data_IF_614578375221
#
_entry.id   IF_614578375221
#
_cell.length_a   1.000
_cell.length_b   1.000
_cell.length_c   1.000
_cell.angle_alpha   90.00
_cell.angle_beta   90.00
_cell.angle_gamma   90.00
#
_symmetry.space_group_name_H-M   'P 1'
#
loop_
_entity.id
_entity.type
_entity.pdbx_description
1 polymer ?
#
# COMPACT_ATOMS: atom_id res chain seq x y z
N UNK A 1 5.86 -10.17 -6.07
CA UNK A 1 6.69 -9.62 -5.45
C UNK A 1 6.52 -8.63 -4.18
N UNK A 2 7.01 -8.65 -3.33
CA UNK A 2 7.00 -8.26 -1.80
C UNK A 2 7.60 -6.97 -1.74
N UNK A 3 7.06 -6.18 -1.77
CA UNK A 3 7.52 -4.46 -1.73
C UNK A 3 7.12 -3.79 -0.39
N UNK A 4 7.76 -3.41 0.18
CA UNK A 4 7.78 -2.55 2.00
C UNK A 4 6.39 -0.86 0.88
N UNK A 5 5.24 -1.22 2.51
CA UNK A 5 4.22 -0.65 2.15
C UNK A 5 3.79 0.60 3.55
N UNK A 6 3.39 1.72 3.09
CA UNK A 6 3.11 2.58 4.27
C UNK A 6 1.38 2.57 4.17
N UNK A 7 0.71 2.29 4.85
CA UNK A 7 -1.17 2.88 4.57
C UNK A 7 -1.34 4.05 5.56
N UNK A 8 -1.70 4.71 5.13
CA UNK A 8 -2.49 5.92 5.30
C UNK A 8 -3.97 5.88 5.69
N UNK A 9 -4.64 6.37 6.68
CA UNK A 9 -5.97 6.48 6.44
C UNK A 9 -6.48 7.60 6.81
N UNK A 10 -7.34 7.73 5.94
CA UNK A 10 -7.94 9.22 6.22
C UNK A 10 -8.76 9.44 7.36
N UNK A 11 -8.95 8.68 8.50
CA UNK A 11 -9.72 8.59 9.58
C UNK A 11 -9.45 9.33 10.56
N UNK A 12 -10.29 10.06 11.49
CA UNK A 12 -9.77 10.64 12.62
C UNK A 12 -9.27 9.46 13.24
N UNK A 13 -7.83 9.85 13.66
CA UNK A 13 -7.08 8.57 14.56
C UNK A 13 -6.73 7.58 13.99
N UNK A 14 -6.41 7.49 12.62
CA UNK A 14 -5.96 6.83 11.46
C UNK A 14 -4.56 7.36 11.58
N UNK A 15 -3.14 6.42 11.79
CA UNK A 15 -1.95 6.96 11.54
C UNK A 15 -1.27 6.22 10.83
N UNK A 16 -0.14 6.16 10.86
CA UNK A 16 0.51 5.31 9.22
C UNK A 16 0.95 3.85 9.61
N UNK A 17 0.54 3.21 9.20
CA UNK A 17 1.22 1.25 9.22
C UNK A 17 1.90 1.26 8.43
N UNK A 18 2.60 0.28 8.77
CA UNK A 18 3.73 -0.51 7.77
C UNK A 18 2.99 -1.95 7.67
N UNK A 19 3.16 -2.14 5.92
CA UNK A 19 2.88 -3.82 5.52
C UNK A 19 3.56 -4.19 4.61
N UNK A 20 3.35 -5.16 3.86
CA UNK A 20 3.89 -5.66 2.92
C UNK A 20 3.46 -5.99 1.33
N UNK A 21 3.42 -6.00 0.71
CA UNK A 21 2.47 -6.32 -0.71
C UNK A 21 2.49 -7.84 -1.12
N UNK A 22 1.60 -8.33 -1.50
CA UNK A 22 2.38 -9.47 -1.93
C UNK A 22 1.56 -9.82 -3.60
N UNK A 23 0.78 -9.17 -4.11
CA UNK A 23 0.88 -8.71 -5.30
C UNK A 23 0.17 -7.42 -5.74
N UNK A 24 1.03 -7.48 -6.66
CA UNK A 24 0.52 -5.73 -7.37
C UNK A 24 0.30 -5.75 -8.68
N UNK A 25 -0.46 -5.06 -9.39
CA UNK A 25 -0.77 -4.88 -10.67
C UNK A 25 -1.08 -3.15 -11.07
N UNK A 26 -1.48 -2.58 -12.04
CA UNK A 26 -1.72 -1.17 -12.41
C UNK A 26 -2.96 -0.82 -11.57
N UNK A 27 -4.02 -2.08 -11.28
CA UNK A 27 -5.53 -1.98 -11.09
C UNK A 27 -5.38 -2.26 -9.61
N UNK A 28 -4.63 -2.85 -8.89
CA UNK A 28 -4.90 -2.98 -7.86
C UNK A 28 -3.39 -4.01 -6.70
N UNK A 29 -3.98 -4.17 -5.63
CA UNK A 29 -2.56 -5.02 -4.75
C UNK A 29 -3.37 -5.47 -3.86
N UNK A 30 -2.47 -6.50 -3.31
CA UNK A 30 -2.88 -7.25 -2.34
C UNK A 30 -1.94 -6.85 -1.42
N UNK A 31 -1.86 -7.12 -0.01
CA UNK A 31 -1.07 -6.77 0.94
C UNK A 31 -1.31 -7.36 2.04
N UNK A 32 -0.37 -7.54 3.38
CA UNK A 32 -0.40 -8.04 4.26
C UNK A 32 -0.15 -6.80 5.67
N UNK A 33 -1.06 -6.60 6.27
CA UNK A 33 -0.69 -5.74 7.71
C UNK A 33 -1.17 -6.10 8.71
N UNK A 34 -0.96 -5.70 9.64
CA UNK A 34 -1.61 -5.89 11.33
C UNK A 34 -2.74 -5.20 11.97
N UNK A 35 -3.16 -4.33 10.57
CA UNK A 35 -4.07 -3.33 11.05
C UNK A 35 -5.83 -3.76 10.43
N UNK A 36 -6.73 -3.67 11.22
CA UNK A 36 -8.14 -3.45 10.53
C UNK A 36 -8.04 -2.68 9.56
N UNK A 37 -9.15 -2.66 8.66
CA UNK A 37 -9.64 -1.47 7.32
C UNK A 37 -11.05 -2.02 7.19
N UNK A 38 -12.18 -0.88 7.02
CA UNK A 38 -13.71 -1.10 6.61
C UNK A 38 -13.34 -1.40 4.72
N UNK A 39 -14.11 -2.56 3.92
CA UNK A 39 -14.32 -2.50 3.09
C UNK A 39 -14.96 -0.82 2.54
N UNK A 40 -14.46 -0.43 1.40
CA UNK A 40 -15.13 0.74 0.53
C UNK A 40 -14.73 1.76 1.32
N UNK A 41 -13.42 2.32 2.07
CA UNK A 41 -12.93 3.16 2.44
C UNK A 41 -11.68 3.52 1.82
N UNK A 42 -11.46 4.54 1.59
CA UNK A 42 -10.37 5.22 0.79
C UNK A 42 -8.91 5.07 2.04
N UNK A 43 -8.12 4.94 1.14
CA UNK A 43 -6.37 4.85 1.72
C UNK A 43 -5.66 5.04 0.52
N UNK A 44 -4.73 5.90 1.09
CA UNK A 44 -3.13 6.15 0.58
C UNK A 44 -1.88 5.22 1.08
N UNK A 45 -1.86 4.93 -0.11
CA UNK A 45 -0.43 3.96 0.16
C UNK A 45 0.72 4.40 -0.88
N UNK A 46 1.62 4.29 0.09
CA UNK A 46 2.84 4.81 -0.48
C UNK A 46 3.86 3.18 -0.18
N UNK A 47 4.31 3.05 -1.34
CA UNK A 47 4.82 1.78 -2.60
C UNK A 47 6.87 1.95 -2.29
N UNK A 48 7.25 1.38 -1.98
CA UNK A 48 8.89 1.78 -2.27
C UNK A 48 9.30 0.82 -3.22
N UNK A 49 9.56 0.99 -4.15
CA UNK A 49 10.62 0.32 -5.37
C UNK A 49 12.11 0.46 -4.66
N UNK A 50 12.98 -0.28 -4.52
CA UNK A 50 13.90 -0.72 -4.07
C UNK A 50 15.07 -0.45 -5.00
N UNK A 51 16.19 0.35 -5.09
CA UNK A 51 17.27 0.97 -5.97
C UNK A 51 17.14 -0.63 -6.75
N UNK A 52 17.19 -1.83 -6.20
CA UNK A 52 17.93 -3.02 -6.91
C UNK A 52 16.63 -3.35 -8.17
N UNK A 53 15.46 -2.58 -8.09
CA UNK A 53 14.69 -2.88 -9.02
C UNK A 53 14.71 -1.71 -10.09
N UNK A 54 14.93 -0.81 -9.78
CA UNK A 54 14.91 0.56 -10.29
C UNK A 54 16.13 0.84 -11.00
N UNK A 55 17.09 0.44 -10.12
CA UNK A 55 18.69 0.74 -10.90
C UNK A 55 18.89 2.28 -10.75
N UNK A 56 18.66 3.39 -9.94
CA UNK A 56 18.30 4.21 -9.86
C UNK A 56 18.15 5.12 -9.00
N UNK A 57 17.92 4.56 -7.32
CA UNK A 57 17.69 4.57 -6.38
C UNK A 57 16.68 4.06 -5.87
N UNK A 58 15.95 4.72 -4.14
CA UNK A 58 14.64 4.46 -4.13
C UNK A 58 13.80 4.76 -4.54
N UNK A 59 12.54 5.09 -5.24
CA UNK A 59 11.36 5.11 -5.89
C UNK A 59 10.46 4.89 -5.05
N UNK A 60 9.45 6.28 -4.70
CA UNK A 60 8.33 6.30 -3.92
C UNK A 60 7.02 6.36 -4.86
N UNK A 61 5.97 5.62 -4.40
CA UNK A 61 4.85 5.95 -5.22
C UNK A 61 3.49 5.81 -4.61
N UNK A 62 3.17 6.58 -4.41
CA UNK A 62 1.85 7.43 -3.69
C UNK A 62 0.45 6.64 -4.18
N UNK A 63 -0.54 6.00 -3.98
CA UNK A 63 -1.27 5.41 -4.44
C UNK A 63 -2.33 5.68 -4.28
N UNK A 64 -3.51 6.30 -4.48
CA UNK A 64 -5.08 6.71 -4.07
C UNK A 64 -5.65 5.42 -4.43
N UNK A 65 -6.31 4.76 -3.09
CA UNK A 65 -6.82 3.66 -3.94
C UNK A 65 -8.41 3.39 -2.75
N UNK A 66 -8.50 1.95 -3.03
CA UNK A 66 -10.22 1.80 -2.31
C UNK A 66 -10.09 0.55 -1.66
N UNK A 67 -10.19 0.16 -0.45
CA UNK A 67 -10.52 -1.06 0.12
C UNK A 67 -11.26 -1.87 -0.65
N UNK A 68 -11.24 -3.18 -0.66
CA UNK A 68 -12.19 -3.84 -1.61
C UNK A 68 -12.42 -4.86 -0.46
N UNK A 69 -11.70 -5.26 -0.02
CA UNK A 69 -12.05 -6.59 1.15
C UNK A 69 -11.09 -6.84 2.42
N UNK A 70 -10.94 -7.81 3.37
CA UNK A 70 -10.64 -7.21 4.04
C UNK A 70 -10.59 -8.99 4.59
N UNK A 71 -9.33 -9.63 4.78
CA UNK A 71 -9.54 -11.22 5.47
C UNK A 71 -8.60 -11.59 6.44
N UNK A 72 -8.48 -12.73 7.20
CA UNK A 72 -7.71 -13.03 7.58
C UNK A 72 -6.82 -13.61 6.70
N UNK A 73 -5.51 -13.67 7.81
CA UNK A 73 -3.92 -14.20 6.93
C UNK A 73 -3.32 -15.08 7.89
N UNK A 74 -3.14 -15.97 8.43
CA UNK A 74 -2.18 -16.22 9.48
C UNK A 74 -1.74 -15.27 10.48
N UNK A 75 -2.78 -14.95 11.30
CA UNK A 75 -2.50 -13.66 12.05
C UNK A 75 -2.52 -12.48 12.00
N UNK A 76 -2.53 -12.07 10.79
CA UNK A 76 -2.59 -10.88 9.97
C UNK A 76 -3.50 -10.82 8.83
N UNK A 77 -3.73 -9.42 8.59
CA UNK A 77 -5.16 -9.29 7.69
C UNK A 77 -4.54 -9.23 6.47
N UNK A 78 -5.23 -9.78 5.30
CA UNK A 78 -4.90 -9.56 3.78
C UNK A 78 -5.70 -8.70 3.47
N UNK A 79 -5.35 -7.40 2.39
CA UNK A 79 -6.57 -6.68 2.23
C UNK A 79 -5.96 -6.77 0.58
N UNK A 80 -7.26 -6.83 -0.13
CA UNK A 80 -7.19 -6.40 -1.24
C UNK A 80 -7.42 -4.73 -1.79
N UNK A 81 -7.13 -4.20 -2.63
CA UNK A 81 -7.37 -2.62 -2.57
C UNK A 81 -7.38 -2.56 -4.34
N UNK A 82 -8.32 -1.30 -4.30
CA UNK A 82 -8.37 -0.83 -5.75
C UNK A 82 -7.70 0.01 -6.09
N UNK A 83 -6.47 0.47 -7.02
CA UNK A 83 -5.56 1.56 -7.17
C UNK A 83 -6.48 2.63 -8.19
N UNK A 84 -6.92 4.19 -7.99
CA UNK A 84 -7.98 5.06 -8.28
C UNK A 84 -7.48 5.60 -9.47
N UNK A 85 -5.59 5.74 -8.28
CA UNK A 85 -4.87 6.96 -9.10
C UNK A 85 -3.84 7.02 -8.63
N UNK A 86 -2.92 6.71 -9.12
CA UNK A 86 -1.05 6.77 -8.51
C UNK A 86 -0.29 8.07 -9.05
N UNK A 87 1.23 8.33 -8.15
CA UNK A 87 1.76 9.70 -8.56
C UNK A 87 3.10 8.99 -7.76
N UNK A 88 4.42 9.65 -8.84
CA UNK A 88 5.82 9.17 -8.64
C UNK A 88 5.99 10.38 -7.42
N UNK A 89 6.31 10.02 -6.16
CA UNK A 89 7.04 11.35 -5.27
C UNK A 89 8.61 11.25 -5.65
N UNK A 90 8.70 13.18 -5.54
CA UNK A 90 9.97 13.11 -5.75
C UNK A 90 10.78 12.57 -5.31
N UNK A 91 12.10 11.78 -5.63
CA UNK A 91 13.11 11.29 -4.75
C UNK A 91 13.98 12.33 -3.97
N UNK A 92 14.23 12.87 -2.68
CA UNK A 92 14.79 13.49 -1.88
C UNK A 92 16.40 13.47 -2.69
N UNK A 93 16.76 14.51 -2.97
CA UNK A 93 18.06 14.64 -3.44
C UNK A 93 19.64 14.66 -2.57
#
# INVERSE_FOLDING_TARGET
MTLPLTVRSNEPGGGERKGQTRDVSFRGLYFLIDSDFAPGSPVELILTLPREITMAGDVHIRCFAEILRVEPHNGRRGVAARIDRYEFLPTAA
#
